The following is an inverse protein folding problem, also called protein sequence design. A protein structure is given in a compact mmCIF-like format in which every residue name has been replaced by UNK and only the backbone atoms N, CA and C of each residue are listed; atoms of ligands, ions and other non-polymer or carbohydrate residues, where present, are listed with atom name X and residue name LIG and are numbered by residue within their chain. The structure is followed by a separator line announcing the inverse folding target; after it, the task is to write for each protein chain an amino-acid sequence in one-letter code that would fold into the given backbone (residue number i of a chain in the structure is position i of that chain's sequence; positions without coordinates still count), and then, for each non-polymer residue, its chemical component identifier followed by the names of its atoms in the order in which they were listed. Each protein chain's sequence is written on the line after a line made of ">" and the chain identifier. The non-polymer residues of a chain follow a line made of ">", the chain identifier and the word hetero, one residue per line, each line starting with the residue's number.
data_IF_101633807407
#
_entry.id   IF_101633807407
#
_cell.length_a   1.000
_cell.length_b   1.000
_cell.length_c   1.000
_cell.angle_alpha   90.00
_cell.angle_beta   90.00
_cell.angle_gamma   90.00
#
_symmetry.space_group_name_H-M   'P 1'
#
loop_
_entity.id
_entity.type
_entity.pdbx_description
1 polymer ?
#
# COMPACT_ATOMS: atom_id res chain seq x y z
N UNK A 1 -15.15 4.49 10.97
CA UNK A 1 -14.00 3.66 10.65
C UNK A 1 -12.96 3.35 11.93
N UNK A 2 -12.92 4.52 12.64
CA UNK A 2 -12.20 4.18 14.05
C UNK A 2 -13.20 2.91 14.66
N UNK A 3 -14.23 3.20 15.19
CA UNK A 3 -15.13 2.52 15.91
C UNK A 3 -15.16 1.16 15.08
N UNK A 4 -15.46 0.61 13.79
CA UNK A 4 -14.80 -0.46 13.18
C UNK A 4 -13.68 -1.14 13.60
N UNK A 5 -12.40 -0.33 13.37
CA UNK A 5 -11.19 -1.41 13.82
C UNK A 5 -11.16 -1.46 15.38
N UNK A 6 -11.61 -0.88 16.34
CA UNK A 6 -11.43 -0.75 17.72
C UNK A 6 -12.77 -2.20 18.01
N UNK A 7 -13.94 -2.13 17.28
CA UNK A 7 -15.01 -2.97 17.77
C UNK A 7 -14.57 -4.51 17.04
N UNK A 8 -14.13 -4.72 15.79
CA UNK A 8 -14.46 -5.20 14.76
C UNK A 8 -13.37 -6.05 14.59
N UNK A 9 -12.22 -5.55 14.03
CA UNK A 9 -10.88 -5.90 14.04
C UNK A 9 -9.55 -5.71 14.32
N UNK A 10 -9.54 -5.01 15.63
CA UNK A 10 -8.85 -4.74 16.59
C UNK A 10 -8.88 -6.09 17.56
N UNK A 11 -10.18 -6.62 18.27
CA UNK A 11 -10.32 -7.66 18.51
C UNK A 11 -10.31 -8.90 17.77
N UNK A 12 -10.26 -9.08 16.70
CA UNK A 12 -10.05 -10.61 15.97
C UNK A 12 -8.68 -10.47 15.49
N UNK A 13 -7.83 -9.43 15.81
CA UNK A 13 -6.39 -9.10 14.81
C UNK A 13 -5.63 -9.22 15.94
N UNK A 14 -6.09 -8.68 17.05
CA UNK A 14 -4.82 -8.51 18.16
C UNK A 14 -4.07 -9.48 18.64
N UNK A 15 -2.28 -9.43 18.33
CA UNK A 15 -1.60 -9.97 18.37
C UNK A 15 -0.90 -9.08 20.08
N UNK A 16 0.07 -10.27 19.90
CA UNK A 16 1.23 -10.66 21.33
C UNK A 16 1.77 -8.89 20.65
N UNK A 17 2.01 -8.78 19.46
CA UNK A 17 2.81 -7.75 18.93
C UNK A 17 2.38 -6.62 19.88
N UNK A 18 3.64 -5.24 20.29
CA UNK A 18 3.14 -4.50 20.61
C UNK A 18 2.11 -3.41 20.10
N UNK A 19 1.32 -2.91 20.44
CA UNK A 19 0.17 -2.06 19.45
C UNK A 19 1.03 -0.44 19.53
N UNK A 20 1.80 -0.36 18.48
CA UNK A 20 2.41 0.92 18.06
C UNK A 20 1.06 1.52 17.29
N UNK A 21 0.77 2.78 18.22
CA UNK A 21 -0.54 3.20 17.75
C UNK A 21 0.09 4.00 15.94
N UNK A 22 0.92 3.37 15.19
CA UNK A 22 1.24 3.88 13.81
C UNK A 22 0.84 3.33 12.98
N UNK A 23 0.73 4.33 11.99
CA UNK A 23 0.11 3.53 10.76
C UNK A 23 1.05 2.77 9.88
N UNK A 24 2.29 2.33 10.65
CA UNK A 24 3.24 1.03 10.48
C UNK A 24 2.88 0.40 11.21
N UNK A 25 3.02 -0.87 11.38
CA UNK A 25 3.20 -1.94 12.11
C UNK A 25 5.08 -2.28 12.40
N UNK A 26 5.70 -2.14 13.47
CA UNK A 26 6.83 -2.51 14.09
C UNK A 26 7.52 -3.62 14.17
N UNK A 27 7.88 -5.01 13.69
CA UNK A 27 8.30 -6.19 14.48
C UNK A 27 9.33 -6.70 14.59
N UNK A 28 9.66 -7.33 15.81
CA UNK A 28 11.17 -7.68 16.07
C UNK A 28 11.17 -8.53 15.32
N UNK A 29 12.68 -8.79 14.69
CA UNK A 29 12.72 -9.57 13.37
C UNK A 29 14.74 -10.15 13.82
N UNK A 30 14.85 -10.61 15.07
CA UNK A 30 16.21 -11.26 15.71
C UNK A 30 16.78 -9.72 16.11
N UNK A 31 17.21 -9.63 15.86
CA UNK A 31 18.53 -8.16 16.24
C UNK A 31 17.69 -6.98 15.88
N UNK A 32 17.38 -6.80 14.39
CA UNK A 32 16.50 -5.73 13.60
C UNK A 32 15.39 -6.09 13.65
N UNK A 33 14.54 -4.86 13.37
CA UNK A 33 13.29 -4.44 13.69
C UNK A 33 12.70 -4.28 12.29
N UNK A 34 11.54 -5.07 11.80
CA UNK A 34 10.76 -4.64 10.77
C UNK A 34 9.84 -4.07 10.76
N UNK A 35 9.59 -2.89 10.21
CA UNK A 35 8.61 -2.10 9.78
C UNK A 35 7.40 -2.22 8.42
N UNK A 36 6.25 -2.83 8.83
CA UNK A 36 5.37 -2.79 7.36
C UNK A 36 3.92 -1.98 7.82
N UNK A 37 3.61 -1.86 6.98
CA UNK A 37 2.23 -0.82 6.66
C UNK A 37 1.55 -1.36 5.58
N UNK A 38 -0.01 -0.99 5.19
CA UNK A 38 -0.44 -1.22 4.24
C UNK A 38 -1.90 -0.04 3.79
N UNK A 39 -1.73 0.09 2.60
CA UNK A 39 -2.70 1.54 2.48
C UNK A 39 -3.50 1.04 0.98
N UNK A 40 -4.74 1.54 0.88
CA UNK A 40 -5.77 0.64 0.26
C UNK A 40 -6.23 2.33 -0.60
N UNK A 41 -6.19 2.69 -1.84
CA UNK A 41 -6.30 3.69 -3.24
C UNK A 41 -7.62 3.57 -3.92
N UNK A 42 -8.37 3.91 -4.36
CA UNK A 42 -9.78 4.14 -5.18
C UNK A 42 -9.31 4.80 -6.17
N UNK A 43 -9.48 4.22 -8.05
CA UNK A 43 -9.03 4.95 -8.68
C UNK A 43 -10.47 5.30 -9.22
N UNK A 44 -10.92 6.44 -9.91
CA UNK A 44 -11.96 6.31 -10.41
C UNK A 44 -11.51 6.87 -11.74
N UNK A 45 -11.36 6.26 -12.99
CA UNK A 45 -10.67 6.77 -14.10
C UNK A 45 -11.50 7.89 -14.92
N UNK A 46 -12.68 8.34 -13.88
CA UNK A 46 -13.96 9.79 -14.66
C UNK A 46 -12.75 10.58 -14.16
N UNK A 47 -12.31 10.65 -12.93
CA UNK A 47 -11.97 11.99 -11.89
C UNK A 47 -10.30 11.83 -12.26
N UNK A 48 -9.11 11.35 -13.05
CA UNK A 48 -7.81 11.19 -13.10
C UNK A 48 -7.48 10.65 -14.44
N UNK A 49 -7.62 11.73 -15.25
CA UNK A 49 -6.89 10.86 -16.70
C UNK A 49 -5.58 11.41 -16.85
N UNK A 50 -5.21 10.44 -17.11
CA UNK A 50 -3.45 10.62 -17.06
C UNK A 50 -2.84 9.33 -16.26
N UNK A 51 -3.31 8.86 -15.70
CA UNK A 51 -2.83 7.89 -14.44
C UNK A 51 -2.04 8.30 -13.18
N UNK A 52 -2.04 9.78 -12.93
CA UNK A 52 -1.05 10.57 -11.75
C UNK A 52 -1.42 9.61 -10.57
N UNK A 53 -2.64 8.70 -10.32
CA UNK A 53 -3.23 8.27 -9.15
C UNK A 53 -1.92 6.79 -8.75
N UNK A 54 -0.93 6.75 -9.27
CA UNK A 54 -0.08 5.60 -8.92
C UNK A 54 1.21 6.01 -8.14
N UNK A 55 1.49 7.18 -8.35
CA UNK A 55 2.36 8.10 -7.63
C UNK A 55 1.82 8.18 -6.05
N UNK A 56 0.86 8.94 -5.75
CA UNK A 56 0.51 8.32 -4.26
C UNK A 56 0.30 6.96 -3.65
N UNK A 57 -0.40 5.92 -4.68
CA UNK A 57 -0.13 5.16 -3.76
C UNK A 57 0.90 3.98 -3.75
N UNK A 58 2.02 4.71 -4.00
CA UNK A 58 3.56 4.16 -3.77
C UNK A 58 3.91 5.30 -2.55
N UNK A 59 3.91 6.38 -3.03
CA UNK A 59 4.40 7.70 -2.06
C UNK A 59 3.88 7.53 -0.32
N UNK A 60 2.66 7.44 -0.62
CA UNK A 60 1.87 7.27 0.96
C UNK A 60 2.66 6.04 1.45
N UNK A 61 2.90 4.65 0.98
CA UNK A 61 2.86 3.63 2.25
C UNK A 61 4.49 3.75 2.35
N UNK A 62 5.26 4.47 1.23
CA UNK A 62 6.77 5.19 1.57
C UNK A 62 6.80 5.65 2.80
N UNK A 63 5.97 6.53 2.45
CA UNK A 63 5.94 7.76 3.73
C UNK A 63 5.67 7.47 5.06
N UNK A 64 4.45 6.17 5.10
CA UNK A 64 4.11 6.01 6.21
C UNK A 64 5.09 5.05 7.22
N UNK A 65 5.94 4.27 5.98
CA UNK A 65 7.77 3.80 7.02
C UNK A 65 8.34 4.67 7.26
N UNK A 66 8.75 5.63 6.41
CA UNK A 66 9.50 6.70 7.08
C UNK A 66 8.86 7.90 8.23
N UNK A 67 7.67 7.46 8.10
CA UNK A 67 7.28 8.27 9.89
C UNK A 67 7.35 6.94 10.80
N UNK A 68 7.67 5.98 10.77
CA UNK A 68 7.81 5.08 11.62
C UNK A 68 9.31 4.71 11.86
N UNK A 69 10.24 5.92 10.81
CA UNK A 69 11.44 5.45 11.29
C UNK A 69 12.06 5.00 10.29
N UNK A 70 11.65 4.23 9.77
CA UNK A 70 12.31 3.08 9.09
C UNK A 70 12.57 3.43 7.65
N UNK A 71 13.57 2.60 7.16
CA UNK A 71 14.19 2.69 5.71
C UNK A 71 13.31 1.83 4.92
N UNK A 72 12.32 2.11 3.68
CA UNK A 72 11.78 1.69 3.05
C UNK A 72 12.44 0.81 1.86
N UNK A 73 12.14 -0.71 1.87
CA UNK A 73 13.08 -1.72 1.37
C UNK A 73 11.81 -2.06 0.20
N UNK A 74 11.10 -2.82 0.43
CA UNK A 74 10.39 -3.67 -0.59
C UNK A 74 8.32 -2.87 -0.45
N UNK A 75 8.04 -3.19 -1.71
CA UNK A 75 6.54 -3.17 -1.29
C UNK A 75 5.69 -4.58 -2.34
N UNK A 76 4.50 -4.37 -1.55
CA UNK A 76 3.67 -5.51 -2.73
C UNK A 76 2.76 -4.65 -3.58
N UNK A 77 2.25 -4.59 -4.35
CA UNK A 77 0.92 -4.10 -5.12
C UNK A 77 0.01 -4.73 -5.47
N UNK A 78 -1.59 -4.95 -4.99
CA UNK A 78 -2.73 -5.74 -5.22
C UNK A 78 -3.77 -4.49 -6.07
N UNK A 79 -4.14 -5.12 -6.81
CA UNK A 79 -5.02 -4.39 -8.08
C UNK A 79 -6.67 -5.29 -7.90
N UNK A 80 -7.59 -4.68 -7.85
CA UNK A 80 -8.88 -5.38 -7.95
C UNK A 80 -9.78 -4.38 -9.28
N UNK A 81 -9.50 -4.66 -10.65
CA UNK A 81 -9.52 -4.18 -11.45
C UNK A 81 -11.56 -4.45 -12.02
N UNK A 82 -12.12 -3.58 -12.14
CA UNK A 82 -13.88 -3.24 -13.04
C UNK A 82 -13.50 -4.07 -14.08
N UNK A 83 -14.16 -5.09 -14.73
CA UNK A 83 -13.99 -5.57 -15.71
C UNK A 83 -14.93 -4.24 -16.93
N UNK A 84 -13.77 -4.00 -17.95
CA UNK A 84 -13.89 -3.42 -19.16
C UNK A 84 -13.26 -2.00 -18.41
N UNK A 85 -12.13 -2.14 -17.49
CA UNK A 85 -11.54 -0.51 -17.08
C UNK A 85 -10.30 -1.13 -18.80
N UNK A 86 -9.92 0.68 -19.10
CA UNK A 86 -9.14 0.38 -20.13
C UNK A 86 -7.85 0.19 -19.88
N UNK A 87 -7.32 -0.95 -20.66
CA UNK A 87 -5.91 -1.68 -20.33
C UNK A 87 -4.94 0.11 -20.31
N UNK A 88 -4.85 1.17 -21.32
CA UNK A 88 -4.11 1.99 -21.54
C UNK A 88 -4.06 2.71 -20.13
N UNK A 89 -5.38 3.11 -19.55
CA UNK A 89 -5.19 3.47 -18.12
C UNK A 89 -4.57 2.98 -17.13
N UNK A 90 -4.79 1.52 -17.05
CA UNK A 90 -3.96 0.92 -16.56
C UNK A 90 -2.65 0.75 -16.81
N UNK A 91 -2.07 0.59 -17.34
CA UNK A 91 -0.34 1.20 -18.00
C UNK A 91 -0.04 1.77 -17.47
N UNK A 92 -0.80 3.53 -17.57
CA UNK A 92 -0.54 4.58 -17.17
C UNK A 92 -0.03 4.49 -15.51
N UNK A 93 -1.04 4.12 -14.75
CA UNK A 93 -1.16 3.52 -13.45
C UNK A 93 0.00 2.91 -13.03
N UNK A 94 -0.29 1.75 -14.00
CA UNK A 94 1.07 1.07 -13.40
C UNK A 94 3.01 1.94 -13.72
N UNK A 95 3.11 2.26 -14.79
CA UNK A 95 3.87 3.14 -14.80
C UNK A 95 4.33 4.24 -13.86
N UNK A 96 3.34 5.09 -13.73
CA UNK A 96 3.29 5.95 -12.75
C UNK A 96 4.12 5.27 -11.37
N UNK A 97 3.73 4.14 -10.94
CA UNK A 97 4.30 3.29 -9.70
C UNK A 97 5.33 2.83 -10.04
N UNK A 98 5.78 2.08 -10.73
CA UNK A 98 6.92 1.94 -10.75
C UNK A 98 8.23 3.26 -11.36
N UNK A 99 7.63 4.64 -12.02
CA UNK A 99 8.61 5.80 -11.63
C UNK A 99 8.56 6.27 -9.99
N UNK A 100 7.92 6.20 -9.77
CA UNK A 100 7.61 6.66 -8.10
C UNK A 100 8.16 5.62 -7.11
N UNK A 101 8.04 4.33 -7.55
CA UNK A 101 9.07 3.32 -6.71
C UNK A 101 10.70 3.81 -6.86
N UNK A 102 10.82 3.64 -8.62
CA UNK A 102 12.64 3.96 -8.61
C UNK A 102 12.98 5.08 -7.86
N UNK A 103 11.87 6.26 -7.90
CA UNK A 103 12.34 7.93 -7.25
C UNK A 103 12.10 7.85 -5.47
N UNK A 104 12.07 6.58 -5.01
CA UNK A 104 11.79 6.86 -3.52
C UNK A 104 13.06 5.20 -3.29
N UNK A 105 13.60 4.66 -4.35
CA UNK A 105 14.40 3.52 -3.78
C UNK A 105 13.95 2.34 -3.28
N UNK A 106 13.07 1.85 -3.76
CA UNK A 106 11.82 1.20 -3.61
C UNK A 106 11.71 0.03 -4.37
N UNK A 107 11.54 -1.00 -4.20
CA UNK A 107 11.41 -2.38 -5.15
C UNK A 107 9.85 -2.96 -5.05
N UNK A 108 9.08 -3.11 -6.28
CA UNK A 108 7.92 -3.76 -5.95
C UNK A 108 8.11 -5.19 -6.50
N UNK A 109 7.70 -6.03 -5.24
CA UNK A 109 8.30 -7.53 -5.53
C UNK A 109 7.56 -8.33 -5.67
N UNK A 110 6.38 -7.93 -5.31
CA UNK A 110 5.29 -9.18 -5.46
C UNK A 110 3.89 -8.12 -5.49
N UNK A 111 2.95 -8.92 -5.92
CA UNK A 111 1.24 -8.27 -5.85
C UNK A 111 0.66 -9.36 -6.65
N UNK A 112 -0.96 -8.99 -6.76
CA UNK A 112 -1.78 -10.07 -7.39
C UNK A 112 -2.85 -8.97 -8.08
N UNK A 113 -3.66 -9.90 -8.72
CA UNK A 113 -4.64 -8.87 -9.74
C UNK A 113 -6.03 -9.69 -9.62
N UNK A 114 -6.79 -8.65 -9.26
CA UNK A 114 -8.70 -9.71 -9.40
C UNK A 114 -9.42 -8.59 -10.44
N UNK A 115 -10.10 -9.75 -11.01
CA UNK A 115 -10.83 -8.76 -11.86
C UNK A 115 -12.46 -8.86 -10.93
N UNK A 116 -13.38 -8.17 -11.11
CA UNK A 116 -14.49 -7.99 -10.62
C UNK A 116 -15.41 -7.88 -12.10
N UNK A 117 -16.22 -7.79 -11.81
CA UNK A 117 -17.71 -7.62 -12.52
C UNK A 117 -17.87 -6.53 -12.86
N UNK A 118 -18.67 -6.15 -14.09
CA UNK A 118 -19.10 -4.53 -14.49
C UNK A 118 -20.05 -3.99 -13.51
N UNK A 119 -19.81 -2.66 -13.07
CA UNK A 119 -20.98 -2.27 -11.81
C UNK A 119 -20.69 -2.39 -10.69
N UNK A 120 -19.66 -3.68 -10.60
CA UNK A 120 -19.04 -3.87 -9.04
C UNK A 120 -18.54 -2.98 -8.13
N UNK A 121 -17.58 -1.91 -9.03
CA UNK A 121 -16.62 -1.15 -8.14
C UNK A 121 -16.51 0.08 -9.51
N UNK A 122 -15.65 0.76 -8.92
CA UNK A 122 -15.35 2.31 -9.32
C UNK A 122 -13.60 2.09 -10.19
N UNK A 123 -13.70 1.36 -10.81
CA UNK A 123 -12.54 0.75 -11.86
C UNK A 123 -11.54 0.49 -11.14
N UNK A 124 -10.55 1.09 -10.43
CA UNK A 124 -9.85 0.03 -10.04
C UNK A 124 -9.27 0.64 -8.54
N UNK A 125 -8.96 -0.34 -7.71
CA UNK A 125 -8.55 -0.46 -6.35
C UNK A 125 -6.93 -1.06 -5.95
N UNK A 126 -6.33 0.14 -5.72
CA UNK A 126 -5.01 -0.35 -5.45
C UNK A 126 -4.69 -0.33 -4.09
N UNK A 127 -4.06 -2.06 -3.94
CA UNK A 127 -3.52 -2.08 -2.26
C UNK A 127 -2.60 -2.11 -2.41
N UNK A 128 -1.37 -0.96 -1.53
CA UNK A 128 0.24 -1.45 -1.71
C UNK A 128 0.54 -1.67 -0.48
N UNK A 129 1.17 -2.54 0.12
CA UNK A 129 1.77 -3.14 1.21
C UNK A 129 3.52 -2.72 1.24
N UNK A 130 4.27 -2.41 2.35
CA UNK A 130 5.37 -2.14 2.28
C UNK A 130 5.93 -2.46 3.47
N UNK A 131 7.98 -2.95 3.67
CA UNK A 131 8.32 -3.19 4.41
C UNK A 131 9.50 -2.28 4.66
N UNK A 132 10.20 -2.22 5.61
CA UNK A 132 11.16 -1.57 5.77
C UNK A 132 12.28 -1.73 7.01
N UNK A 133 13.12 -1.50 7.53
CA UNK A 133 14.10 -2.20 8.43
C UNK A 133 14.00 -0.21 8.89
N UNK A 134 13.73 -1.03 10.49
CA UNK A 134 14.67 0.38 11.29
C UNK A 134 16.00 0.55 11.94
N UNK A 135 16.95 1.11 11.36
CA UNK A 135 18.03 1.54 11.61
C UNK A 135 18.19 2.18 13.00
N UNK A 136 18.84 1.21 13.73
CA UNK A 136 19.19 1.85 15.11
C UNK A 136 18.28 3.47 15.52
N UNK A 137 17.93 2.89 16.77
CA UNK A 137 17.21 3.96 17.42
C UNK A 137 18.70 4.77 17.82
N UNK A 138 18.47 6.27 17.14
CA UNK A 138 19.35 7.11 17.77
C UNK A 138 18.81 7.25 19.32
#
# INVERSE_FOLDING_TARGET
>A
MRDLIEQVFGPAFDSSAPAARHDSAVLPVGAASLTKTTDSYVVDPSSFPGGAIGTPAVCGTVNDLCMAGAEPAYLSAGFVLEEGFPLDSLRRVVQSMADAAAECRVAIVTGDTKVVDRGRGHGVYINTAGVGWVRDTV
#
